data_IF_332271829247
#
_entry.id   IF_332271829247
#
_cell.length_a   1.000
_cell.length_b   1.000
_cell.length_c   1.000
_cell.angle_alpha   90.00
_cell.angle_beta   90.00
_cell.angle_gamma   90.00
#
_symmetry.space_group_name_H-M   'P 1'
#
loop_
_entity.id
_entity.type
_entity.pdbx_description
1 polymer ?
#
# COMPACT_ATOMS: atom_id res chain seq x y z
N UNK A 1 -25.04 -63.12 -52.33
CA UNK A 1 -26.65 -63.24 -51.66
C UNK A 1 -27.29 -62.18 -51.68
N UNK A 2 -28.37 -61.90 -51.82
CA UNK A 2 -29.54 -60.71 -52.28
C UNK A 2 -29.29 -59.50 -51.32
N UNK A 3 -30.22 -58.84 -52.10
CA UNK A 3 -31.06 -57.41 -52.08
C UNK A 3 -30.60 -55.87 -51.80
N UNK A 4 -30.31 -55.10 -52.06
CA UNK A 4 -32.03 -54.63 -52.73
C UNK A 4 -31.84 -53.48 -51.55
N UNK A 5 -31.98 -52.04 -51.80
CA UNK A 5 -33.48 -51.21 -51.38
C UNK A 5 -32.73 -49.57 -51.66
N UNK A 6 -33.75 -48.54 -52.08
CA UNK A 6 -34.15 -47.68 -52.30
C UNK A 6 -34.47 -46.70 -50.78
N UNK A 7 -34.10 -45.49 -50.88
CA UNK A 7 -34.94 -44.10 -50.63
C UNK A 7 -34.37 -43.37 -50.66
N UNK A 8 -34.27 -42.31 -51.19
CA UNK A 8 -35.16 -40.44 -51.36
C UNK A 8 -34.39 -40.19 -49.53
N UNK A 9 -34.04 -39.24 -49.68
CA UNK A 9 -34.82 -37.56 -49.54
C UNK A 9 -33.97 -36.17 -49.39
N UNK A 10 -34.39 -35.63 -50.46
CA UNK A 10 -34.78 -33.95 -50.08
C UNK A 10 -32.94 -33.06 -49.55
N UNK A 11 -32.49 -32.52 -50.58
CA UNK A 11 -32.34 -30.60 -50.42
C UNK A 11 -33.01 -30.63 -48.90
N UNK A 12 -32.06 -29.53 -48.48
CA UNK A 12 -32.34 -28.23 -47.91
C UNK A 12 -30.52 -26.88 -47.67
N UNK A 13 -30.62 -26.21 -48.94
CA UNK A 13 -29.92 -25.11 -48.64
C UNK A 13 -30.17 -24.23 -46.97
N UNK A 14 -29.51 -23.60 -46.40
CA UNK A 14 -29.09 -22.68 -45.95
C UNK A 14 -27.77 -22.38 -44.80
N UNK A 15 -26.65 -21.73 -45.26
CA UNK A 15 -25.47 -21.37 -44.47
C UNK A 15 -26.54 -20.27 -43.37
N UNK A 16 -25.88 -21.09 -42.11
CA UNK A 16 -25.99 -20.14 -41.06
C UNK A 16 -24.63 -19.00 -41.12
N UNK A 17 -25.31 -18.17 -41.35
CA UNK A 17 -24.20 -16.99 -41.03
C UNK A 17 -23.79 -16.73 -39.83
N UNK A 18 -22.48 -16.81 -39.19
CA UNK A 18 -21.77 -16.68 -38.14
C UNK A 18 -21.74 -15.32 -38.03
N UNK A 19 -22.68 -14.94 -37.55
CA UNK A 19 -22.39 -13.07 -36.72
C UNK A 19 -21.79 -13.54 -35.63
N UNK A 20 -20.66 -13.22 -35.73
CA UNK A 20 -20.01 -13.24 -34.65
C UNK A 20 -19.75 -11.47 -34.66
N UNK A 21 -20.39 -11.75 -33.01
CA UNK A 21 -20.74 -10.60 -32.27
C UNK A 21 -19.08 -9.78 -32.02
N UNK A 22 -18.26 -9.90 -32.70
CA UNK A 22 -16.81 -8.78 -32.21
C UNK A 22 -17.69 -7.86 -31.32
N UNK A 23 -17.50 -8.14 -30.10
CA UNK A 23 -17.34 -7.53 -28.71
C UNK A 23 -15.80 -6.88 -28.80
N UNK A 24 -15.94 -5.77 -29.33
CA UNK A 24 -14.54 -5.01 -29.35
C UNK A 24 -14.66 -4.39 -27.95
N UNK A 25 -14.56 -5.51 -26.93
CA UNK A 25 -14.53 -4.73 -25.31
C UNK A 25 -13.32 -3.89 -25.01
N UNK A 26 -13.70 -3.04 -25.66
CA UNK A 26 -12.62 -1.89 -25.27
C UNK A 26 -12.19 -2.17 -23.74
N UNK A 27 -10.97 -2.06 -23.51
CA UNK A 27 -10.15 -3.02 -22.20
C UNK A 27 -10.71 -1.70 -21.68
N UNK A 28 -11.68 -1.42 -21.08
CA UNK A 28 -11.37 -0.06 -19.95
C UNK A 28 -10.23 -0.04 -19.22
N UNK A 29 -9.35 0.68 -20.03
CA UNK A 29 -7.88 1.14 -19.19
C UNK A 29 -8.42 2.21 -18.15
N UNK A 30 -8.20 1.02 -16.84
CA UNK A 30 -8.11 2.17 -15.48
C UNK A 30 -7.93 3.27 -15.46
N UNK A 31 -8.23 4.56 -15.89
CA UNK A 31 -7.70 5.84 -15.25
C UNK A 31 -6.50 5.83 -14.47
N UNK A 32 -5.37 5.71 -14.58
CA UNK A 32 -4.51 6.02 -13.39
C UNK A 32 -4.51 7.55 -13.01
N UNK A 33 -3.80 7.59 -11.81
CA UNK A 33 -3.78 8.64 -10.87
C UNK A 33 -3.03 9.02 -10.85
N UNK A 34 -2.75 10.84 -11.41
CA UNK A 34 -1.29 11.61 -11.69
C UNK A 34 -0.45 11.53 -10.17
N UNK A 35 -1.13 10.99 -9.03
CA UNK A 35 -0.64 11.40 -7.85
C UNK A 35 -0.98 9.70 -6.83
N UNK A 36 -0.02 9.95 -5.88
CA UNK A 36 -0.32 8.90 -4.81
C UNK A 36 -0.10 9.67 -3.35
N UNK A 37 -1.34 8.96 -3.05
CA UNK A 37 -1.85 9.69 -1.61
C UNK A 37 -0.73 8.74 -0.36
N UNK A 38 0.07 8.52 0.22
CA UNK A 38 0.58 8.47 1.16
C UNK A 38 -0.58 7.92 2.49
N UNK A 39 -0.83 6.93 3.28
CA UNK A 39 -1.76 6.65 4.00
C UNK A 39 -1.37 5.76 5.02
N UNK A 40 -0.72 5.85 6.34
CA UNK A 40 -0.62 5.38 7.60
C UNK A 40 -1.31 4.59 8.37
N UNK A 41 -1.29 3.43 7.95
CA UNK A 41 -1.88 2.49 8.18
C UNK A 41 -1.12 1.83 10.12
N UNK A 42 -0.27 1.44 10.36
CA UNK A 42 0.15 1.00 10.92
C UNK A 42 1.47 1.05 11.61
N UNK A 43 2.22 1.08 12.77
CA UNK A 43 3.34 0.85 13.53
C UNK A 43 3.71 -0.20 14.31
N UNK A 44 4.77 -1.08 14.88
CA UNK A 44 4.79 -1.99 15.82
C UNK A 44 6.34 -1.52 16.22
N UNK A 45 6.71 -2.00 17.70
CA UNK A 45 8.03 -1.34 18.20
C UNK A 45 8.19 -2.70 18.80
N UNK A 46 8.39 -3.92 18.24
CA UNK A 46 8.54 -5.16 18.75
C UNK A 46 10.02 -5.17 19.91
N UNK A 47 10.91 -4.11 19.30
CA UNK A 47 12.00 -4.02 20.44
C UNK A 47 12.66 -3.06 20.24
N UNK A 48 13.11 -2.44 21.37
CA UNK A 48 13.18 -0.46 21.56
C UNK A 48 14.57 -0.58 21.37
N UNK A 49 15.23 0.65 20.87
CA UNK A 49 16.66 1.07 21.33
C UNK A 49 16.73 1.30 22.64
N UNK A 50 15.96 2.30 22.60
CA UNK A 50 16.20 2.50 24.11
C UNK A 50 15.78 1.95 25.35
N UNK A 51 15.91 2.16 26.76
CA UNK A 51 15.70 1.17 27.72
C UNK A 51 14.40 2.16 28.23
N UNK A 52 12.72 1.06 27.97
CA UNK A 52 11.47 1.45 28.35
C UNK A 52 10.86 1.73 27.62
N UNK A 53 10.94 3.40 27.17
CA UNK A 53 10.33 3.79 26.05
C UNK A 53 11.00 4.56 24.66
N UNK A 54 10.63 4.46 23.16
CA UNK A 54 11.52 5.52 22.33
C UNK A 54 10.25 6.42 22.24
N UNK A 55 10.52 7.58 21.59
CA UNK A 55 10.18 8.78 21.02
C UNK A 55 10.28 9.33 19.61
N UNK A 56 8.85 7.96 19.06
CA UNK A 56 8.80 8.07 17.55
C UNK A 56 7.94 8.84 16.85
N UNK A 57 8.39 9.37 16.05
CA UNK A 57 7.31 9.71 14.85
C UNK A 57 7.54 9.34 13.31
N UNK A 58 6.68 9.28 12.22
CA UNK A 58 6.86 8.60 10.75
C UNK A 58 6.76 9.99 9.87
N UNK A 59 7.78 10.43 9.13
CA UNK A 59 7.63 10.82 7.48
C UNK A 59 7.10 10.69 6.31
N UNK A 60 6.85 11.23 5.43
CA UNK A 60 7.48 11.05 4.19
C UNK A 60 7.83 12.10 3.40
N UNK A 61 9.28 11.66 2.80
CA UNK A 61 10.28 12.71 2.70
C UNK A 61 10.44 12.66 1.17
N UNK A 62 10.68 13.97 0.24
CA UNK A 62 11.06 13.75 -1.05
C UNK A 62 11.94 14.59 -1.62
N UNK A 63 13.10 14.44 -2.04
CA UNK A 63 14.43 15.27 -1.98
C UNK A 63 14.41 16.23 -0.28
N UNK A 64 14.45 17.68 -0.62
CA UNK A 64 14.75 18.20 0.96
C UNK A 64 14.00 18.46 1.81
N UNK A 65 12.31 18.26 1.77
CA UNK A 65 11.46 18.29 2.00
C UNK A 65 11.03 17.43 2.79
N UNK A 66 10.49 17.12 3.94
CA UNK A 66 9.94 16.03 5.11
C UNK A 66 8.82 16.57 5.27
N UNK A 67 7.55 16.01 4.81
CA UNK A 67 6.17 16.31 5.95
C UNK A 67 5.98 15.23 6.59
N UNK A 68 5.54 15.58 8.12
CA UNK A 68 5.05 14.22 9.31
C UNK A 68 4.03 13.97 9.10
N UNK A 69 4.15 12.56 8.58
CA UNK A 69 2.29 11.78 8.50
C UNK A 69 1.64 11.84 9.91
N UNK A 70 2.38 11.50 11.23
CA UNK A 70 2.21 11.35 12.85
C UNK A 70 3.15 11.35 13.93
N UNK A 71 2.95 12.24 15.08
CA UNK A 71 1.60 12.57 15.15
C UNK A 71 1.80 13.57 13.85
N UNK A 72 0.35 14.18 13.92
CA UNK A 72 0.05 15.89 13.79
C UNK A 72 0.44 17.07 14.05
N UNK A 73 1.31 16.76 15.33
CA UNK A 73 1.33 17.98 16.26
C UNK A 73 2.60 17.43 16.27
N UNK A 74 3.70 19.01 16.14
CA UNK A 74 5.12 18.76 16.42
C UNK A 74 5.84 17.92 17.40
N UNK A 75 5.26 17.18 18.34
CA UNK A 75 5.52 16.41 19.10
C UNK A 75 6.02 14.71 18.56
N UNK A 76 6.61 13.91 19.50
CA UNK A 76 6.61 12.49 19.40
C UNK A 76 5.74 11.84 20.35
N UNK A 77 5.40 10.23 19.58
CA UNK A 77 4.91 9.77 20.37
C UNK A 77 5.85 8.56 20.89
N UNK A 78 5.54 8.91 22.76
CA UNK A 78 6.01 7.89 23.37
C UNK A 78 5.87 5.96 22.81
N UNK A 79 6.50 5.14 22.58
CA UNK A 79 5.98 4.25 22.61
C UNK A 79 6.98 3.31 23.46
N UNK A 80 6.44 2.03 24.07
CA UNK A 80 6.91 1.04 24.75
C UNK A 80 7.06 -0.75 24.01
N UNK A 81 7.64 -1.75 24.29
CA UNK A 81 8.21 -2.55 23.96
C UNK A 81 7.05 -3.28 23.39
N UNK A 82 6.70 -4.12 22.33
CA UNK A 82 5.05 -4.19 22.30
C UNK A 82 4.23 -3.58 21.90
N UNK A 83 4.10 -2.12 21.77
CA UNK A 83 3.16 -1.29 21.26
C UNK A 83 2.92 -1.63 20.03
N UNK A 84 2.21 -1.78 19.42
CA UNK A 84 1.59 -1.16 18.11
C UNK A 84 0.49 -0.30 17.77
N UNK A 85 0.81 0.82 17.33
CA UNK A 85 0.20 2.22 17.02
C UNK A 85 -0.79 1.60 15.64
N UNK A 86 -2.39 1.82 15.99
CA UNK A 86 -3.31 1.35 15.02
C UNK A 86 -3.84 2.70 14.57
N UNK A 87 -3.61 3.11 13.38
CA UNK A 87 -3.83 4.13 12.77
C UNK A 87 -5.34 3.88 11.91
N UNK A 88 -6.59 4.59 12.52
CA UNK A 88 -8.33 4.33 11.88
C UNK A 88 -8.23 3.30 11.84
N UNK A 89 -8.11 2.41 12.76
CA UNK A 89 -8.39 0.84 13.01
C UNK A 89 -7.78 -0.57 12.01
N UNK A 90 -6.38 0.18 11.61
CA UNK A 90 -5.80 -0.81 10.74
C UNK A 90 -5.10 -1.63 11.80
N UNK A 91 -5.22 -2.89 11.39
CA UNK A 91 -4.89 -4.05 12.04
C UNK A 91 -3.42 -4.25 12.79
N UNK A 92 -3.37 -5.25 13.70
CA UNK A 92 -2.69 -4.68 15.03
C UNK A 92 -1.88 -6.55 14.43
N UNK A 93 -0.59 -6.60 14.87
CA UNK A 93 -0.05 -7.97 14.81
C UNK A 93 -0.66 -9.09 16.00
N UNK A 94 -0.67 -9.85 16.07
CA UNK A 94 -0.77 -10.76 17.58
C UNK A 94 0.44 -10.77 18.48
N UNK A 95 0.49 -10.41 19.65
CA UNK A 95 0.75 -10.52 20.88
C UNK A 95 1.25 -8.84 20.62
N UNK A 96 0.94 -8.07 20.76
CA UNK A 96 1.15 -6.65 20.55
C UNK A 96 0.40 -6.13 21.28
N UNK A 97 0.32 -4.90 21.89
CA UNK A 97 -0.23 -4.00 22.75
C UNK A 97 -0.59 -3.19 21.73
N UNK A 98 -2.19 -3.55 21.15
CA UNK A 98 -3.20 -1.71 20.40
C UNK A 98 -3.20 -0.75 21.31
N UNK A 99 -2.80 0.47 20.48
CA UNK A 99 -2.81 1.51 20.58
C UNK A 99 -3.44 2.75 19.75
N UNK A 100 -4.60 2.75 19.67
CA UNK A 100 -5.16 2.92 18.86
C UNK A 100 -5.50 4.78 18.69
N UNK A 101 -5.36 5.39 17.15
CA UNK A 101 -5.37 6.73 16.87
C UNK A 101 -6.03 7.00 15.51
N UNK A 102 -6.50 8.32 15.54
CA UNK A 102 -7.07 8.79 13.97
C UNK A 102 -6.59 10.04 13.25
N UNK A 103 -5.94 10.60 14.39
CA UNK A 103 -5.51 12.00 13.63
C UNK A 103 -4.41 11.45 12.79
N UNK A 104 -3.91 11.84 11.76
CA UNK A 104 -2.66 11.77 10.72
C UNK A 104 -2.49 13.06 9.83
N UNK A 105 -1.71 12.79 9.01
CA UNK A 105 -1.21 13.60 7.75
C UNK A 105 -1.36 12.27 6.37
N UNK A 106 -2.35 12.85 5.46
CA UNK A 106 -2.04 12.08 4.20
C UNK A 106 -1.84 12.56 3.07
N UNK A 107 -0.63 13.63 3.12
CA UNK A 107 -0.17 14.12 2.00
C UNK A 107 -0.19 13.00 0.40
N UNK A 108 -0.28 14.17 -0.54
CA UNK A 108 -0.40 13.20 -1.83
C UNK A 108 0.88 14.08 -2.43
N UNK A 109 1.58 12.96 -3.02
CA UNK A 109 2.78 13.32 -4.04
C UNK A 109 2.58 13.45 -5.64
N UNK A 110 3.33 13.47 -6.24
CA UNK A 110 3.22 13.02 -7.75
C UNK A 110 3.73 12.25 -8.17
N UNK A 111 3.35 11.23 -9.18
CA UNK A 111 3.60 9.91 -9.68
C UNK A 111 4.54 10.28 -10.73
N UNK A 112 5.73 10.93 -10.20
CA UNK A 112 6.65 11.08 -11.77
C UNK A 112 8.11 10.68 -11.55
N UNK A 113 7.90 9.03 -10.41
CA UNK A 113 9.07 8.19 -10.48
C UNK A 113 10.16 9.07 -9.42
N UNK A 114 9.96 10.12 -8.59
CA UNK A 114 11.21 10.75 -8.15
C UNK A 114 10.77 9.90 -6.80
N UNK A 115 12.18 10.02 -6.18
CA UNK A 115 12.09 9.02 -4.86
C UNK A 115 11.43 9.57 -4.08
N UNK A 116 10.65 8.98 -3.10
CA UNK A 116 9.96 8.91 -2.02
C UNK A 116 10.11 8.19 -0.88
N UNK A 117 10.44 8.30 0.06
CA UNK A 117 10.98 8.09 1.68
C UNK A 117 9.81 8.05 2.54
N UNK A 118 9.31 6.75 2.89
CA UNK A 118 8.51 6.53 4.19
C UNK A 118 9.21 6.40 5.26
N UNK A 119 9.66 6.97 6.70
CA UNK A 119 10.37 6.46 7.35
C UNK A 119 9.85 6.75 9.00
N UNK A 120 9.98 5.93 9.60
CA UNK A 120 9.88 5.88 11.04
C UNK A 120 11.28 6.69 11.97
N UNK A 121 11.15 7.49 12.45
CA UNK A 121 12.06 7.87 13.25
C UNK A 121 12.02 7.71 14.92
N UNK A 122 12.97 7.62 15.53
CA UNK A 122 13.22 8.15 17.12
C UNK A 122 13.80 9.26 17.14
N UNK A 123 13.34 10.46 17.80
CA UNK A 123 13.73 11.39 18.40
C UNK A 123 14.61 11.23 19.73
N UNK A 124 15.77 11.14 20.05
CA UNK A 124 16.10 11.20 21.04
C UNK A 124 17.14 12.16 21.13
N UNK A 125 17.90 12.93 22.63
CA UNK A 125 18.82 13.50 22.60
C UNK A 125 20.21 13.53 21.77
N UNK A 126 20.69 12.43 21.12
CA UNK A 126 21.59 12.37 20.40
C UNK A 126 21.30 12.58 18.84
N UNK A 127 20.18 12.76 18.50
CA UNK A 127 19.94 12.70 17.17
C UNK A 127 18.57 11.86 16.41
N UNK A 128 18.04 12.57 15.63
CA UNK A 128 17.06 11.58 14.89
C UNK A 128 17.22 10.36 14.11
N UNK A 129 17.15 8.93 14.84
CA UNK A 129 17.61 8.06 14.21
C UNK A 129 16.56 7.07 13.34
N UNK A 130 16.71 6.87 12.10
CA UNK A 130 16.11 6.26 11.10
C UNK A 130 15.71 4.54 11.68
N UNK A 131 14.75 4.66 12.51
CA UNK A 131 14.01 3.60 12.82
C UNK A 131 14.13 2.53 11.65
N UNK A 132 13.42 2.38 10.67
CA UNK A 132 12.85 2.02 9.61
C UNK A 132 12.45 3.41 8.70
N UNK A 133 12.91 2.59 6.99
CA UNK A 133 12.98 3.56 5.82
C UNK A 133 12.84 3.06 4.91
N UNK A 134 11.95 3.41 3.86
CA UNK A 134 11.19 2.68 2.74
C UNK A 134 11.38 3.32 1.72
N UNK A 135 12.27 3.44 0.74
CA UNK A 135 12.11 4.17 -0.10
C UNK A 135 11.02 3.56 -1.50
N UNK A 136 10.63 4.54 -2.13
CA UNK A 136 9.55 4.30 -3.13
C UNK A 136 9.67 5.27 -4.63
N UNK A 137 9.25 4.91 -5.28
CA UNK A 137 9.36 5.42 -6.89
C UNK A 137 8.24 5.49 -7.46
N UNK A 138 6.70 6.66 -6.74
CA UNK A 138 5.63 6.62 -7.16
C UNK A 138 5.62 6.74 -8.72
N UNK A 139 4.93 6.12 -9.43
CA UNK A 139 3.87 5.69 -10.40
C UNK A 139 2.87 5.92 -10.57
N UNK A 140 2.03 5.98 -11.14
CA UNK A 140 0.56 6.43 -11.43
C UNK A 140 -0.21 5.06 -11.09
N UNK A 141 -1.18 5.18 -10.08
CA UNK A 141 -1.71 3.63 -10.16
C UNK A 141 -2.90 3.58 -9.87
N UNK A 142 -3.85 2.81 -9.85
CA UNK A 142 -5.17 2.81 -10.01
C UNK A 142 -5.81 2.12 -9.04
N UNK A 143 -5.07 1.20 -7.98
CA UNK A 143 -5.75 0.42 -6.31
C UNK A 143 -4.58 0.66 -5.86
N UNK A 144 -5.09 0.24 -4.55
CA UNK A 144 -4.20 0.47 -3.61
C UNK A 144 -3.12 -0.34 -3.50
N UNK A 145 -1.52 0.45 -3.36
CA UNK A 145 -0.83 -0.56 -3.04
C UNK A 145 -0.54 -0.83 -1.69
N UNK A 146 -0.18 -1.47 -1.10
CA UNK A 146 0.17 -1.85 0.78
C UNK A 146 1.28 -1.94 0.63
N UNK A 147 2.10 -1.63 1.84
CA UNK A 147 3.37 -1.81 2.13
C UNK A 147 3.92 -1.73 3.24
N UNK A 148 4.37 -3.18 3.67
CA UNK A 148 4.86 -3.70 5.06
C UNK A 148 6.83 -3.48 5.16
N UNK A 149 7.48 -2.88 6.06
CA UNK A 149 8.58 -3.13 6.44
C UNK A 149 8.78 -3.57 7.71
N UNK A 150 9.74 -4.28 7.37
CA UNK A 150 10.69 -4.51 9.05
C UNK A 150 11.74 -4.38 8.83
N UNK A 151 12.13 -3.72 10.22
CA UNK A 151 13.65 -3.72 10.29
C UNK A 151 14.06 -4.03 11.51
N UNK A 152 15.61 -4.80 11.51
CA UNK A 152 16.33 -4.99 12.47
C UNK A 152 17.68 -4.72 12.52
N UNK A 153 17.45 -3.69 13.96
CA UNK A 153 19.06 -2.48 13.04
C UNK A 153 19.30 -2.56 14.49
N UNK A 154 20.76 -3.14 15.14
CA UNK A 154 21.50 -2.86 16.52
C UNK A 154 20.53 -3.70 17.80
N UNK A 155 19.80 -4.87 17.52
CA UNK A 155 19.41 -5.35 17.95
C UNK A 155 17.52 -4.84 18.57
N UNK A 156 17.39 -3.64 18.27
CA UNK A 156 15.89 -3.49 17.61
C UNK A 156 15.38 -4.05 16.83
N UNK A 157 13.86 -3.61 17.06
CA UNK A 157 12.98 -4.42 15.83
C UNK A 157 11.40 -3.79 15.70
N UNK A 158 11.63 -3.21 14.57
CA UNK A 158 10.49 -2.38 14.27
C UNK A 158 9.88 -2.63 12.88
N UNK A 159 8.10 -2.72 12.76
CA UNK A 159 7.22 -2.62 11.64
C UNK A 159 6.96 -1.86 11.49
N UNK A 160 6.68 -1.21 10.32
CA UNK A 160 6.13 0.03 9.19
C UNK A 160 4.74 -0.70 8.38
N UNK A 161 3.73 -0.23 8.23
CA UNK A 161 2.97 -0.65 7.57
C UNK A 161 1.64 0.76 7.00
N UNK A 162 2.05 0.83 5.57
CA UNK A 162 0.90 2.18 5.25
C UNK A 162 0.93 1.36 3.43
N UNK A 163 -0.05 2.40 3.03
CA UNK A 163 -0.64 2.45 1.79
C UNK A 163 -0.37 3.44 0.89
N UNK A 164 0.08 3.24 0.10
CA UNK A 164 -0.38 4.27 -1.87
C UNK A 164 -2.04 3.99 -1.84
N UNK A 165 -2.46 5.31 -2.17
CA UNK A 165 -3.74 4.99 -2.79
C UNK A 165 -3.42 5.68 -3.83
N UNK A 166 -4.78 5.99 -4.92
CA UNK A 166 -4.83 7.15 -5.86
C UNK A 166 -5.25 8.45 -5.44
N UNK A 167 -4.86 9.27 -6.10
CA UNK A 167 -5.08 10.64 -5.79
C UNK A 167 -5.37 11.49 -6.67
N UNK A 168 -5.95 12.17 -7.26
CA UNK A 168 -6.94 13.18 -8.26
C UNK A 168 -6.52 14.23 -8.14
N UNK A 169 -5.83 15.11 -7.07
CA UNK A 169 -5.56 16.24 -6.56
C UNK A 169 -4.66 16.22 -5.66
#
# INVERSE_FOLDING_TARGET
>A
MYRLIRLLTRVSLGGALVAGSLLTGSTAHADTAPRVRVVLESFTAWALEESGHDEIYVTAQRGSKAQKLFPQSDSYLSVARYDCVSINGAPCPVGSRLRSFSAVNTPSYPADGQLLSVVLWDDDLAGDDALVSVPLWPHPISENEYHRERAFINGYHYELNFRLEPAWA
#
